data_IF_527105998887
#
_entry.id   IF_527105998887
#
_cell.length_a   1.000
_cell.length_b   1.000
_cell.length_c   1.000
_cell.angle_alpha   90.00
_cell.angle_beta   90.00
_cell.angle_gamma   90.00
#
_symmetry.space_group_name_H-M   'P 1'
#
loop_
_entity.id
_entity.type
_entity.pdbx_description
1 polymer ?
#
# COMPACT_ATOMS: atom_id res chain seq x y z
N UNK A 1 -34.30 44.33 -17.13
CA UNK A 1 -34.03 43.06 -16.70
C UNK A 1 -33.15 42.88 -16.75
N UNK A 2 -32.04 42.16 -16.15
CA UNK A 2 -31.04 42.11 -15.66
C UNK A 2 -29.65 41.92 -16.49
N UNK A 3 -28.74 42.12 -16.75
CA UNK A 3 -27.39 41.83 -17.26
C UNK A 3 -26.74 40.70 -16.45
N UNK A 4 -27.32 40.33 -15.19
CA UNK A 4 -27.28 38.99 -14.59
C UNK A 4 -26.97 37.70 -14.84
N UNK A 5 -27.44 37.72 -15.86
CA UNK A 5 -27.52 36.50 -16.45
C UNK A 5 -26.29 35.85 -17.56
N UNK A 6 -26.32 36.47 -17.88
CA UNK A 6 -24.74 36.71 -18.87
C UNK A 6 -23.63 36.18 -18.63
N UNK A 7 -22.96 37.36 -17.28
CA UNK A 7 -22.14 36.73 -16.54
C UNK A 7 -22.13 35.58 -16.04
N UNK A 8 -23.14 34.72 -15.64
CA UNK A 8 -22.91 33.46 -14.86
C UNK A 8 -22.93 32.63 -15.92
N UNK A 9 -23.73 32.45 -17.09
CA UNK A 9 -23.45 31.46 -17.79
C UNK A 9 -21.66 31.09 -18.40
N UNK A 10 -21.40 32.48 -18.88
CA UNK A 10 -20.14 32.51 -18.85
C UNK A 10 -19.04 31.80 -17.53
N UNK A 11 -19.38 31.94 -16.66
CA UNK A 11 -19.00 31.36 -15.39
C UNK A 11 -19.09 30.10 -15.13
N UNK A 12 -20.31 29.52 -15.56
CA UNK A 12 -20.33 28.03 -15.84
C UNK A 12 -19.55 27.47 -16.47
N UNK A 13 -19.67 27.92 -17.80
CA UNK A 13 -18.63 27.50 -19.05
C UNK A 13 -16.93 27.79 -18.36
N UNK A 14 -16.16 28.47 -17.81
CA UNK A 14 -15.23 28.91 -17.72
C UNK A 14 -14.97 27.57 -15.95
N UNK A 15 -15.75 27.64 -15.22
CA UNK A 15 -15.79 26.43 -14.65
C UNK A 15 -15.91 25.23 -15.11
N UNK A 16 -16.47 24.62 -15.72
CA UNK A 16 -16.65 23.31 -16.71
C UNK A 16 -15.23 23.27 -17.45
N UNK A 17 -14.33 24.36 -17.91
CA UNK A 17 -13.07 24.51 -18.25
C UNK A 17 -12.00 24.46 -17.70
N UNK A 18 -11.69 25.21 -16.66
CA UNK A 18 -11.00 24.71 -15.51
C UNK A 18 -11.66 23.14 -14.46
N UNK A 19 -12.64 22.34 -14.40
CA UNK A 19 -12.33 21.23 -13.78
C UNK A 19 -11.97 19.90 -15.14
N UNK A 20 -12.17 20.21 -15.98
CA UNK A 20 -11.71 19.21 -17.29
C UNK A 20 -9.74 19.72 -16.72
N UNK A 21 -9.86 20.81 -17.03
CA UNK A 21 -7.93 21.02 -17.28
C UNK A 21 -7.52 20.46 -15.53
N UNK A 22 -8.05 20.56 -14.20
CA UNK A 22 -8.02 20.31 -13.16
C UNK A 22 -8.07 18.33 -12.99
N UNK A 23 -8.91 17.43 -13.77
CA UNK A 23 -8.85 16.56 -13.80
C UNK A 23 -7.86 15.77 -14.79
N UNK A 24 -7.84 16.62 -16.09
CA UNK A 24 -6.03 16.27 -16.73
C UNK A 24 -4.85 16.59 -15.74
N UNK A 25 -4.89 17.59 -15.08
CA UNK A 25 -3.33 17.46 -14.37
C UNK A 25 -3.63 16.28 -12.86
N UNK A 26 -4.21 16.71 -12.19
CA UNK A 26 -4.55 15.11 -11.15
C UNK A 26 -4.13 14.08 -11.67
N UNK A 27 -4.92 13.40 -12.97
CA UNK A 27 -4.60 12.04 -13.60
C UNK A 27 -3.01 11.85 -14.05
N UNK A 28 -2.35 12.79 -14.46
CA UNK A 28 -1.40 12.72 -14.83
C UNK A 28 -0.41 12.71 -13.28
N UNK A 29 -0.60 13.70 -12.45
CA UNK A 29 0.46 13.59 -11.41
C UNK A 29 -0.52 12.11 -10.65
N UNK A 30 -1.13 11.59 -10.31
CA UNK A 30 -1.16 10.51 -9.71
C UNK A 30 -0.62 9.41 -10.30
N UNK A 31 -0.68 9.40 -11.58
CA UNK A 31 0.11 8.45 -12.52
C UNK A 31 1.63 8.32 -12.39
N UNK A 32 2.18 9.38 -12.40
CA UNK A 32 4.09 10.26 -12.02
C UNK A 32 4.08 9.45 -10.75
N UNK A 33 3.02 9.45 -9.65
CA UNK A 33 3.53 9.24 -8.22
C UNK A 33 3.39 7.93 -8.09
N UNK A 34 2.42 6.70 -8.86
CA UNK A 34 2.03 5.70 -8.87
C UNK A 34 3.33 5.22 -9.40
N UNK A 35 3.88 5.45 -10.40
CA UNK A 35 5.58 5.33 -11.57
C UNK A 35 6.53 5.27 -10.25
N UNK A 36 6.55 6.29 -9.66
CA UNK A 36 7.69 6.83 -8.88
C UNK A 36 7.33 5.58 -7.35
N UNK A 37 6.48 4.88 -6.66
CA UNK A 37 6.14 4.10 -5.41
C UNK A 37 6.98 2.85 -6.11
N UNK A 38 6.10 2.70 -7.47
CA UNK A 38 6.76 1.56 -8.14
C UNK A 38 8.38 1.11 -8.33
N UNK A 39 8.81 2.46 -8.65
CA UNK A 39 10.56 2.01 -8.92
C UNK A 39 11.32 1.92 -7.32
N UNK A 40 10.52 3.27 -6.69
CA UNK A 40 10.86 2.69 -5.22
C UNK A 40 10.81 1.96 -4.48
N UNK A 41 9.66 1.27 -4.64
CA UNK A 41 9.37 -0.56 -3.87
C UNK A 41 10.50 -1.26 -4.87
N UNK A 42 10.94 -1.17 -6.30
CA UNK A 42 11.85 -2.35 -6.83
C UNK A 42 12.79 -1.84 -6.12
N UNK A 43 13.32 -1.02 -6.13
CA UNK A 43 14.80 -0.72 -5.47
C UNK A 43 15.03 -1.45 -4.35
N UNK A 44 13.85 -1.29 -2.86
CA UNK A 44 14.17 -1.53 -2.24
C UNK A 44 13.87 -2.99 -1.62
N UNK A 45 13.17 -3.25 -2.64
CA UNK A 45 13.00 -4.97 -2.79
C UNK A 45 13.97 -5.86 -3.48
N UNK A 46 14.46 -5.24 -4.48
CA UNK A 46 15.33 -5.83 -5.36
C UNK A 46 16.46 -5.49 -5.28
N UNK A 47 16.76 -4.57 -5.54
CA UNK A 47 18.52 -3.64 -5.73
C UNK A 47 19.00 -3.99 -4.15
N UNK A 48 18.53 -3.31 -3.55
CA UNK A 48 19.30 -3.19 -1.58
C UNK A 48 18.96 -4.46 -1.26
N UNK A 49 18.51 -5.13 -1.35
CA UNK A 49 18.72 -6.93 -0.96
C UNK A 49 20.08 -7.50 -1.42
N UNK A 50 19.89 -7.38 -2.80
CA UNK A 50 21.13 -7.67 -4.09
C UNK A 50 22.26 -7.30 -3.08
N UNK A 51 22.44 -6.00 -3.61
CA UNK A 51 23.94 -5.31 -3.23
C UNK A 51 23.92 -5.67 -1.64
N UNK A 52 23.47 -5.60 -0.69
CA UNK A 52 24.47 -5.87 0.93
C UNK A 52 24.15 -7.87 0.64
N UNK A 53 23.70 -8.55 0.32
CA UNK A 53 24.22 -10.03 -0.24
C UNK A 53 24.92 -10.25 -0.78
N UNK A 54 25.83 -9.22 -1.63
CA UNK A 54 26.94 -9.08 -2.39
C UNK A 54 28.29 -9.04 -1.54
N UNK A 55 27.57 -7.76 -1.19
CA UNK A 55 28.55 -7.57 0.41
C UNK A 55 28.65 -7.94 1.62
N UNK A 56 27.87 -8.66 2.17
CA UNK A 56 28.42 -10.23 2.92
C UNK A 56 29.17 -11.05 2.23
N UNK A 57 28.95 -11.61 1.03
CA UNK A 57 29.85 -12.61 0.32
C UNK A 57 30.93 -11.88 0.38
N UNK A 58 31.30 -10.48 -0.81
CA UNK A 58 32.45 -10.32 -0.38
C UNK A 58 33.21 -9.88 0.85
N UNK A 59 32.18 -9.37 2.03
CA UNK A 59 33.11 -9.11 3.08
C UNK A 59 33.41 -10.59 4.04
N UNK A 60 32.79 -11.73 3.50
CA UNK A 60 32.78 -13.56 3.80
C UNK A 60 34.01 -13.26 3.35
N UNK A 61 34.42 -13.33 1.52
CA UNK A 61 35.67 -14.26 1.36
C UNK A 61 36.87 -13.05 1.89
N UNK A 62 36.93 -12.02 1.83
CA UNK A 62 38.29 -11.14 2.61
C UNK A 62 38.26 -11.38 4.11
N UNK A 63 37.55 -12.00 4.80
CA UNK A 63 37.70 -12.40 6.31
C UNK A 63 38.20 -13.88 5.79
N UNK A 64 37.84 -14.46 5.33
CA UNK A 64 38.74 -16.07 5.24
C UNK A 64 40.09 -15.47 4.59
N UNK A 65 40.49 -14.49 3.60
CA UNK A 65 41.53 -14.38 3.32
C UNK A 65 42.17 -14.10 4.81
N UNK A 66 42.06 -13.02 5.37
CA UNK A 66 42.73 -12.17 6.69
C UNK A 66 42.86 -13.54 7.42
N UNK A 67 41.57 -14.43 7.55
CA UNK A 67 42.16 -15.86 8.36
C UNK A 67 43.64 -16.59 8.19
N UNK A 68 43.26 -16.63 6.88
CA UNK A 68 44.43 -17.49 5.78
C UNK A 68 45.62 -16.74 6.36
N UNK A 69 45.59 -15.76 6.13
CA UNK A 69 47.23 -14.80 6.33
C UNK A 69 47.42 -15.02 7.78
N UNK A 70 46.75 -14.87 8.70
CA UNK A 70 47.07 -14.82 10.19
C UNK A 70 47.45 -15.93 10.87
N UNK A 71 46.63 -17.51 10.09
CA UNK A 71 47.56 -18.40 10.14
C UNK A 71 48.71 -18.60 9.52
N UNK A 72 48.92 -18.41 8.26
CA UNK A 72 50.16 -18.54 7.38
C UNK A 72 51.58 -17.48 8.34
N UNK A 73 50.83 -16.13 8.48
CA UNK A 73 52.05 -15.10 9.53
C UNK A 73 52.01 -16.17 10.87
N UNK A 74 51.60 -16.74 11.66
CA UNK A 74 51.38 -17.66 12.79
C UNK A 74 52.33 -18.53 12.31
N UNK A 75 52.17 -19.54 11.43
CA UNK A 75 52.88 -20.87 10.71
C UNK A 75 54.91 -20.57 11.25
N UNK A 76 54.87 -19.64 9.80
CA UNK A 76 55.94 -19.12 9.48
C UNK A 76 56.41 -18.32 10.04
N UNK A 77 56.16 -17.51 11.17
CA UNK A 77 57.31 -16.47 11.59
C UNK A 77 57.17 -16.99 13.11
N UNK A 78 57.05 -18.22 13.35
CA UNK A 78 57.29 -18.79 14.64
C UNK A 78 59.02 -18.96 14.31
N UNK A 79 59.83 -19.18 15.13
CA UNK A 79 60.77 -19.09 15.38
C UNK A 79 61.16 -19.75 16.97
N UNK A 80 61.07 -21.08 16.66
CA UNK A 80 61.45 -22.03 18.29
C UNK A 80 59.80 -21.71 19.28
N UNK A 81 59.80 -21.08 20.88
CA UNK A 81 59.56 -20.94 21.14
C UNK A 81 58.61 -19.47 20.94
N UNK A 82 59.40 -18.62 20.04
CA UNK A 82 58.60 -17.39 19.93
C UNK A 82 57.53 -17.53 19.08
N UNK A 83 55.94 -16.77 19.50
CA UNK A 83 54.81 -16.93 18.70
C UNK A 83 55.54 -15.39 18.63
N UNK A 84 55.22 -14.71 17.02
CA UNK A 84 54.94 -13.44 16.58
C UNK A 84 53.50 -12.90 17.01
N UNK A 85 53.63 -11.45 17.46
CA UNK A 85 52.14 -11.09 17.62
C UNK A 85 50.91 -10.79 16.53
N UNK A 86 51.76 -10.97 16.03
CA UNK A 86 50.69 -10.59 14.48
C UNK A 86 49.65 -9.59 14.55
N UNK A 87 50.09 -8.34 14.80
CA UNK A 87 49.52 -7.36 15.58
C UNK A 87 48.51 -6.71 13.76
N UNK A 88 49.12 -6.77 12.43
CA UNK A 88 48.56 -6.14 11.76
C UNK A 88 47.51 -7.15 10.80
N UNK A 89 48.20 -8.26 10.58
CA UNK A 89 47.19 -9.42 10.76
C UNK A 89 45.70 -9.32 11.39
N UNK A 90 45.72 -9.52 12.65
CA UNK A 90 44.72 -9.39 13.46
C UNK A 90 43.62 -8.37 13.16
N UNK A 91 44.39 -7.09 13.40
CA UNK A 91 43.82 -5.29 12.61
C UNK A 91 42.86 -5.82 11.65
N UNK A 92 43.40 -7.01 10.76
CA UNK A 92 43.07 -7.07 9.29
C UNK A 92 41.60 -8.06 9.36
N UNK A 93 41.47 -8.79 10.24
CA UNK A 93 40.83 -9.60 10.35
C UNK A 93 39.57 -9.05 11.16
N UNK A 94 39.89 -8.47 11.86
CA UNK A 94 38.59 -7.60 13.06
C UNK A 94 38.26 -6.75 12.17
N UNK A 95 38.56 -5.62 11.14
CA UNK A 95 38.01 -4.93 9.91
C UNK A 95 37.24 -5.82 9.08
N UNK A 96 37.71 -7.23 8.84
CA UNK A 96 37.04 -7.72 7.62
C UNK A 96 36.17 -8.40 8.49
N UNK A 97 35.99 -8.57 9.88
CA UNK A 97 34.84 -9.44 10.72
C UNK A 97 33.82 -8.14 10.69
N UNK A 98 33.64 -7.04 11.33
CA UNK A 98 33.33 -5.58 11.22
C UNK A 98 32.43 -5.13 10.07
N UNK A 99 32.67 -5.80 9.00
CA UNK A 99 32.52 -5.19 7.36
C UNK A 99 31.28 -6.70 7.14
N UNK A 100 31.57 -7.37 7.45
CA UNK A 100 30.11 -8.93 7.48
C UNK A 100 29.17 -8.61 8.27
N UNK A 101 29.42 -8.20 9.53
CA UNK A 101 28.65 -7.91 10.73
C UNK A 101 28.02 -6.68 9.84
N UNK A 102 28.23 -5.70 9.25
CA UNK A 102 27.96 -4.58 9.23
C UNK A 102 26.76 -4.66 7.92
N UNK A 103 27.36 -5.44 7.21
CA UNK A 103 26.41 -5.98 5.82
C UNK A 103 25.29 -7.07 6.37
N UNK A 104 25.69 -7.67 7.20
CA UNK A 104 24.53 -8.47 7.53
C UNK A 104 22.82 -7.64 8.72
N UNK A 105 23.77 -6.53 9.61
CA UNK A 105 22.89 -5.59 10.05
C UNK A 105 22.40 -4.82 9.05
N UNK A 106 23.05 -4.47 7.84
CA UNK A 106 22.10 -4.24 6.18
C UNK A 106 21.00 -4.58 6.38
N UNK A 107 21.52 -5.66 5.95
CA UNK A 107 20.18 -6.73 5.16
C UNK A 107 19.29 -6.87 6.04
N UNK A 108 19.26 -7.33 7.63
CA UNK A 108 18.16 -7.17 8.44
C UNK A 108 17.23 -5.95 8.46
N UNK A 109 17.50 -4.44 8.14
CA UNK A 109 17.49 -3.42 8.16
C UNK A 109 16.26 -3.01 6.99
N UNK A 110 17.26 -3.56 6.02
CA UNK A 110 16.28 -3.75 4.49
C UNK A 110 15.47 -4.31 4.86
N UNK A 111 14.94 -5.15 5.20
CA UNK A 111 13.80 -6.64 5.58
C UNK A 111 13.19 -5.53 6.56
N UNK A 112 13.29 -5.03 7.14
CA UNK A 112 12.39 -4.13 8.08
C UNK A 112 11.62 -2.91 7.34
N UNK A 113 12.75 -1.97 6.29
CA UNK A 113 11.68 -1.85 5.47
C UNK A 113 11.54 -1.63 4.14
N UNK A 114 11.66 -3.11 3.51
CA UNK A 114 10.05 -3.64 3.01
C UNK A 114 8.99 -4.00 3.34
N UNK A 115 9.15 -4.58 4.79
CA UNK A 115 7.55 -4.77 5.38
C UNK A 115 7.32 -3.12 5.85
N UNK A 116 7.97 -2.34 6.60
CA UNK A 116 7.45 -0.82 6.58
C UNK A 116 6.42 -0.24 5.55
N UNK A 117 7.53 -0.29 3.89
CA UNK A 117 7.45 0.24 2.69
C UNK A 117 6.02 -0.07 2.41
N UNK A 118 5.79 -1.49 2.14
CA UNK A 118 4.55 -2.31 1.81
C UNK A 118 3.52 -1.64 2.56
N UNK A 119 3.23 -1.57 3.87
CA UNK A 119 2.51 -1.22 4.89
C UNK A 119 1.96 0.03 4.13
N UNK A 120 3.31 1.42 4.15
CA UNK A 120 2.68 2.58 3.53
C UNK A 120 2.13 2.75 2.54
N UNK A 121 2.50 1.50 1.52
CA UNK A 121 1.88 1.77 -0.15
C UNK A 121 0.21 1.28 0.09
N UNK A 122 0.41 0.29 0.70
CA UNK A 122 -1.00 -0.51 0.97
C UNK A 122 -2.24 0.89 1.66
N UNK A 123 -1.85 1.65 2.61
CA UNK A 123 -2.45 2.33 2.49
C UNK A 123 -2.28 4.03 2.17
N UNK A 124 -1.84 4.32 1.17
CA UNK A 124 -1.77 5.19 0.37
C UNK A 124 -2.64 4.95 -0.66
N UNK A 125 -2.88 3.23 -1.31
CA UNK A 125 -3.78 3.12 -2.36
C UNK A 125 -4.89 3.35 -2.04
N UNK A 126 -5.57 2.77 -1.18
CA UNK A 126 -7.14 2.95 -0.65
C UNK A 126 -7.31 4.23 -1.26
N UNK A 127 -6.41 6.13 -0.49
CA UNK A 127 -7.67 7.27 -1.04
C UNK A 127 -6.84 7.60 -2.85
N UNK A 128 -5.53 6.70 -3.01
CA UNK A 128 -5.37 7.33 -4.56
C UNK A 128 -6.86 6.54 -5.34
N UNK A 129 -7.34 5.22 -4.96
CA UNK A 129 -8.52 4.58 -5.76
C UNK A 129 -9.57 5.61 -5.62
N UNK A 130 -10.11 5.81 -4.37
CA UNK A 130 -10.98 6.66 -3.72
C UNK A 130 -10.72 8.20 -5.34
N UNK A 131 -9.71 8.36 -5.31
CA UNK A 131 -9.86 9.70 -6.00
C UNK A 131 -9.70 9.53 -7.80
N UNK A 132 -9.09 8.68 -7.76
CA UNK A 132 -9.36 7.73 -9.37
C UNK A 132 -10.83 7.35 -9.68
N UNK A 133 -11.67 6.95 -8.64
CA UNK A 133 -12.54 6.68 -8.50
C UNK A 133 -13.77 7.87 -9.29
N UNK A 134 -13.67 9.06 -8.32
CA UNK A 134 -13.81 10.04 -8.69
C UNK A 134 -13.66 11.35 -9.95
N UNK A 135 -12.27 10.56 -10.08
CA UNK A 135 -11.86 11.33 -11.50
C UNK A 135 -12.51 10.50 -13.01
N UNK A 136 -12.45 9.13 -12.77
CA UNK A 136 -13.11 8.27 -13.54
C UNK A 136 -14.39 8.82 -14.18
N UNK A 137 -15.61 8.55 -12.96
CA UNK A 137 -16.87 8.55 -12.85
C UNK A 137 -17.44 9.78 -12.82
N UNK A 138 -17.88 10.42 -10.98
CA UNK A 138 -18.02 11.59 -10.93
C UNK A 138 -17.53 12.88 -11.47
N UNK A 139 -16.77 13.40 -11.68
CA UNK A 139 -16.08 14.52 -12.24
C UNK A 139 -16.86 14.46 -13.70
N UNK A 140 -16.59 13.54 -14.73
CA UNK A 140 -17.15 13.87 -15.84
C UNK A 140 -18.45 13.84 -15.99
N UNK A 141 -19.19 12.79 -15.37
CA UNK A 141 -20.80 13.40 -14.62
C UNK A 141 -21.27 15.23 -14.46
N UNK A 142 -20.39 15.02 -13.71
CA UNK A 142 -20.28 16.53 -13.13
C UNK A 142 -20.42 17.87 -14.44
N UNK A 143 -19.44 17.19 -15.30
CA UNK A 143 -18.93 17.80 -16.53
C UNK A 143 -20.41 18.12 -17.55
N UNK A 144 -20.92 17.00 -17.73
CA UNK A 144 -21.50 16.47 -18.61
C UNK A 144 -22.91 17.10 -17.67
N UNK A 145 -23.32 17.46 -16.77
CA UNK A 145 -24.68 17.87 -16.58
C UNK A 145 -24.55 19.61 -16.37
N UNK A 146 -23.19 20.35 -15.73
CA UNK A 146 -22.78 21.50 -16.20
C UNK A 146 -23.28 21.61 -17.66
N UNK A 147 -22.67 20.92 -18.36
CA UNK A 147 -22.75 21.55 -19.95
C UNK A 147 -24.36 21.21 -20.26
N UNK A 148 -25.19 20.72 -19.81
CA UNK A 148 -26.44 20.73 -20.12
C UNK A 148 -27.27 21.67 -19.25
N UNK A 149 -26.92 22.38 -17.96
CA UNK A 149 -27.20 23.43 -17.12
C UNK A 149 -27.32 24.56 -18.03
N UNK A 150 -25.72 24.71 -18.73
CA UNK A 150 -25.51 25.65 -19.79
C UNK A 150 -26.04 26.20 -21.04
N UNK A 151 -26.41 24.94 -21.23
CA UNK A 151 -27.35 24.85 -22.63
C UNK A 151 -29.24 25.27 -22.10
N UNK A 152 -29.48 24.71 -20.89
CA UNK A 152 -30.59 25.29 -20.75
C UNK A 152 -30.65 26.68 -19.98
N UNK A 153 -29.90 27.45 -19.43
CA UNK A 153 -29.46 28.85 -19.30
C UNK A 153 -29.58 29.67 -20.69
N UNK A 154 -29.04 29.01 -21.77
CA UNK A 154 -28.94 29.69 -22.86
C UNK A 154 -29.66 29.79 -23.76
N UNK A 155 -30.88 28.55 -23.99
CA UNK A 155 -32.52 28.87 -23.92
C UNK A 155 -33.35 29.44 -23.15
N UNK A 156 -33.10 29.81 -21.93
CA UNK A 156 -33.97 30.41 -21.40
C UNK A 156 -33.61 31.92 -21.72
N UNK A 157 -32.00 32.25 -21.56
CA UNK A 157 -31.71 33.80 -22.03
C UNK A 157 -32.17 34.08 -23.44
N UNK A 158 -32.17 33.34 -24.58
CA UNK A 158 -32.75 33.29 -25.76
C UNK A 158 -34.13 33.37 -26.21
N UNK A 159 -35.49 33.53 -24.96
CA UNK A 159 -36.73 33.34 -25.15
C UNK A 159 -37.34 32.26 -25.79
N UNK A 160 -36.66 31.54 -25.85
CA UNK A 160 -37.05 29.79 -26.23
C UNK A 160 -37.61 29.48 -25.30
N UNK A 161 -39.25 28.66 -24.96
CA UNK A 161 -39.41 27.93 -23.96
C UNK A 161 -38.81 27.09 -23.73
N UNK A 162 -38.19 26.68 -22.59
CA UNK A 162 -37.06 25.46 -22.50
C UNK A 162 -38.49 24.22 -22.78
N UNK A 163 -38.08 23.45 -23.31
CA UNK A 163 -38.32 21.87 -23.28
C UNK A 163 -38.58 21.59 -21.79
N UNK A 164 -39.22 20.87 -20.92
CA UNK A 164 -39.32 20.73 -19.64
C UNK A 164 -38.33 19.37 -19.37
N UNK A 165 -37.48 19.69 -19.02
CA UNK A 165 -36.44 19.20 -18.77
C UNK A 165 -36.97 18.38 -17.44
N UNK A 166 -37.21 17.22 -17.51
CA UNK A 166 -37.60 16.57 -16.41
C UNK A 166 -36.59 16.28 -14.99
N UNK A 167 -36.85 16.43 -14.03
CA UNK A 167 -35.45 15.97 -12.99
C UNK A 167 -34.61 14.50 -13.21
N UNK A 168 -35.42 13.68 -13.72
CA UNK A 168 -35.07 12.24 -13.83
C UNK A 168 -34.20 12.47 -14.97
N UNK A 169 -34.43 13.56 -16.42
CA UNK A 169 -34.16 13.44 -17.79
C UNK A 169 -32.26 14.33 -17.23
N UNK A 170 -32.04 15.18 -16.55
CA UNK A 170 -30.79 15.84 -15.60
C UNK A 170 -30.18 14.61 -14.61
N UNK A 171 -30.42 13.88 -13.84
CA UNK A 171 -29.80 13.05 -13.23
C UNK A 171 -29.40 11.52 -13.87
N UNK A 172 -29.64 11.36 -14.88
CA UNK A 172 -29.66 10.01 -15.53
C UNK A 172 -30.39 8.54 -14.50
N UNK A 173 -31.08 7.86 -15.04
CA UNK A 173 -31.81 6.87 -14.60
C UNK A 173 -31.41 6.28 -13.31
N UNK A 174 -32.22 6.45 -12.01
CA UNK A 174 -31.61 5.77 -10.60
C UNK A 174 -31.31 4.55 -11.06
N UNK A 175 -30.17 3.48 -10.40
CA UNK A 175 -30.04 2.22 -10.43
C UNK A 175 -30.84 1.58 -10.00
N UNK A 176 -31.96 1.10 -10.94
CA UNK A 176 -32.94 -0.10 -10.54
C UNK A 176 -32.64 -0.67 -9.10
N UNK A 177 -33.64 -0.17 -8.00
CA UNK A 177 -34.02 -0.85 -6.86
C UNK A 177 -35.08 -2.14 -7.14
N UNK A 178 -34.07 -3.12 -7.09
CA UNK A 178 -34.84 -4.15 -7.37
C UNK A 178 -35.39 -4.60 -6.18
N UNK A 179 -36.75 -4.61 -6.75
CA UNK A 179 -38.07 -4.97 -6.17
C UNK A 179 -38.35 -6.08 -5.54
N UNK A 180 -37.79 -5.50 -4.02
CA UNK A 180 -38.28 -6.68 -3.06
C UNK A 180 -39.34 -7.14 -3.71
N UNK A 181 -40.03 -8.38 -4.01
CA UNK A 181 -41.25 -8.94 -4.17
C UNK A 181 -42.01 -9.28 -2.84
N UNK A 182 -43.10 -8.85 -2.27
CA UNK A 182 -44.00 -9.17 -0.92
C UNK A 182 -43.77 -10.64 -0.89
N UNK A 183 -43.21 -11.40 0.10
CA UNK A 183 -43.53 -12.79 0.33
C UNK A 183 -44.83 -12.63 0.80
N UNK A 184 -45.74 -13.29 0.28
CA UNK A 184 -47.36 -13.36 0.95
C UNK A 184 -47.11 -14.54 2.01
N UNK A 185 -47.81 -14.61 2.90
CA UNK A 185 -47.64 -15.13 4.17
C UNK A 185 -49.05 -15.76 4.20
N UNK A 186 -49.49 -17.52 3.61
CA UNK A 186 -50.53 -18.07 3.93
C UNK A 186 -49.68 -19.35 3.71
N UNK A 187 -49.87 -20.29 3.97
CA UNK A 187 -50.48 -21.25 4.55
C UNK A 187 -49.57 -21.76 6.29
N UNK A 188 -50.85 -21.74 7.10
CA UNK A 188 -50.61 -22.55 8.37
C UNK A 188 -51.45 -24.32 8.04
N UNK A 189 -50.46 -24.97 8.92
CA UNK A 189 -51.12 -26.21 8.91
C UNK A 189 -50.14 -27.82 9.26
N UNK A 190 -50.23 -27.33 10.99
CA UNK A 190 -50.12 -28.84 11.47
C UNK A 190 -49.03 -29.87 11.40
N UNK A 191 -48.20 -30.28 11.85
CA UNK A 191 -48.07 -31.89 12.73
C UNK A 191 -46.69 -32.14 13.14
N UNK A 192 -46.46 -31.94 14.40
CA UNK A 192 -46.26 -32.96 15.75
C UNK A 192 -44.35 -33.45 15.38
N UNK A 193 -44.03 -32.98 16.40
CA UNK A 193 -42.45 -34.24 16.90
C UNK A 193 -42.68 -35.91 16.93
N UNK A 194 -42.14 -36.15 17.38
CA UNK A 194 -41.10 -36.63 18.25
C UNK A 194 -39.42 -37.21 17.87
N UNK A 195 -38.82 -36.65 18.97
CA UNK A 195 -37.65 -38.01 19.58
C UNK A 195 -36.68 -38.67 18.67
N UNK A 196 -35.76 -38.62 19.08
CA UNK A 196 -34.51 -39.74 19.55
C UNK A 196 -33.35 -38.91 19.31
N UNK A 197 -32.24 -38.34 20.08
CA UNK A 197 -31.34 -38.99 21.23
C UNK A 197 -30.71 -39.74 20.45
N UNK A 198 -29.03 -39.17 20.74
CA UNK A 198 -28.15 -40.39 21.51
C UNK A 198 -26.85 -39.35 21.00
N UNK A 199 -25.87 -38.84 22.31
CA UNK A 199 -24.85 -39.88 22.87
C UNK A 199 -23.41 -39.62 21.96
N UNK A 200 -22.62 -38.68 22.11
CA UNK A 200 -21.32 -39.31 22.56
C UNK A 200 -20.12 -37.83 22.67
N UNK A 201 -20.30 -37.65 24.19
CA UNK A 201 -19.15 -37.19 24.97
C UNK A 201 -17.49 -38.08 24.58
N UNK A 202 -16.41 -36.97 24.43
CA UNK A 202 -15.30 -37.45 24.75
C UNK A 202 -14.12 -36.30 24.89
N UNK A 203 -14.01 -35.43 26.09
CA UNK A 203 -13.53 -35.12 27.19
C UNK A 203 -12.01 -36.06 26.83
N UNK A 204 -11.00 -34.97 26.85
CA UNK A 204 -9.56 -35.41 27.61
C UNK A 204 -9.42 -33.95 27.52
N UNK A 205 -8.94 -32.87 28.56
CA UNK A 205 -7.99 -33.00 29.81
C UNK A 205 -6.54 -33.48 29.40
N UNK A 206 -5.78 -31.89 29.25
CA UNK A 206 -4.48 -32.04 30.54
C UNK A 206 -3.77 -30.87 30.18
N UNK A 207 -3.67 -29.75 30.89
CA UNK A 207 -3.01 -29.88 32.15
C UNK A 207 -1.42 -29.15 31.30
N UNK A 208 -0.64 -28.33 31.63
CA UNK A 208 -0.50 -27.59 32.81
C UNK A 208 1.06 -26.75 32.98
N UNK A 209 1.03 -25.50 33.55
CA UNK A 209 2.36 -25.36 34.07
C UNK A 209 3.88 -24.88 33.65
N UNK A 210 3.79 -23.48 33.55
CA UNK A 210 4.86 -23.29 34.73
C UNK A 210 6.09 -22.10 34.34
N UNK A 211 5.75 -20.65 35.17
CA UNK A 211 6.86 -20.23 35.45
C UNK A 211 7.87 -19.51 34.72
N UNK A 212 7.34 -17.70 34.74
CA UNK A 212 8.06 -16.99 35.63
C UNK A 212 9.64 -17.13 35.32
N UNK A 213 10.16 -15.80 34.55
CA UNK A 213 11.38 -15.89 35.76
C UNK A 213 11.88 -14.25 34.52
N UNK A 214 11.17 -13.28 35.22
CA UNK A 214 11.89 -11.92 35.62
C UNK A 214 13.15 -12.08 35.32
N UNK A 215 14.35 -11.09 34.36
CA UNK A 215 15.50 -10.92 35.10
C UNK A 215 15.97 -9.50 34.01
N UNK A 216 15.59 -8.30 34.68
CA UNK A 216 16.13 -7.15 35.03
C UNK A 216 17.62 -6.90 34.99
N UNK A 217 18.62 -6.18 34.47
CA UNK A 217 20.03 -5.78 34.82
C UNK A 217 20.38 -5.19 33.32
N UNK A 218 20.33 -3.51 33.26
CA UNK A 218 21.21 -2.44 33.60
C UNK A 218 22.78 -2.64 33.46
N UNK A 219 23.17 -2.02 32.39
CA UNK A 219 24.20 -1.59 31.87
C UNK A 219 24.78 -1.07 30.93
#
# INVERSE_FOLDING_TARGET
>A
MSEAHVTEVVALADFRAALAEFTGEVRRALTDIQLEVRRAMEWITVDRPAHWRLEARRGGEALAHAKDELAHSRTYKQIGDYIPACIEEKKAVEKAKRRVQHAEKKIELVRHWIIASRHAVDEFQGPVQQLMGMLDGDIPRAIVLLERMSMALEQYASGAAPAAITWEELVGEKPSQSVAQPIDSENSSAAETPLENSHRQSSVDKKATGASTTESIVS
#
